data_IF_476133559121
#
_entry.id   IF_476133559121
#
_cell.length_a   1.000
_cell.length_b   1.000
_cell.length_c   1.000
_cell.angle_alpha   90.00
_cell.angle_beta   90.00
_cell.angle_gamma   90.00
#
_symmetry.space_group_name_H-M   'P 1'
#
loop_
_entity.id
_entity.type
_entity.pdbx_description
1 polymer ?
#
# COMPACT_ATOMS: atom_id res chain seq x y z
N UNK A 1 10.93 -10.38 2.36
CA UNK A 1 9.54 -10.57 3.09
C UNK A 1 8.55 -11.30 2.37
N UNK A 2 8.28 -12.40 3.04
CA UNK A 2 7.39 -13.78 2.63
C UNK A 2 5.97 -13.14 2.36
N UNK A 3 5.44 -13.09 1.41
CA UNK A 3 4.23 -12.45 0.61
C UNK A 3 3.15 -13.65 1.83
N UNK A 4 2.72 -12.70 2.69
CA UNK A 4 1.78 -14.10 3.53
C UNK A 4 0.61 -14.07 2.62
N UNK A 5 0.02 -15.29 2.64
CA UNK A 5 -1.42 -15.39 1.34
C UNK A 5 -2.37 -14.79 2.35
N UNK A 6 -3.30 -14.47 1.39
CA UNK A 6 -4.31 -13.23 1.95
C UNK A 6 -4.97 -14.40 3.06
N UNK A 7 -5.24 -15.31 2.66
CA UNK A 7 -5.90 -16.32 4.11
C UNK A 7 -4.95 -16.65 5.58
N UNK A 8 -3.93 -15.78 5.30
CA UNK A 8 -3.66 -16.01 6.55
C UNK A 8 -3.77 -14.65 7.02
N UNK A 9 -4.11 -13.66 6.59
CA UNK A 9 -4.63 -12.27 7.62
C UNK A 9 -5.45 -12.75 8.32
N UNK A 10 -4.76 -12.12 9.47
CA UNK A 10 -6.00 -12.12 11.06
C UNK A 10 -7.02 -11.08 10.72
N UNK A 11 -7.89 -10.85 10.95
CA UNK A 11 -8.74 -9.96 10.97
C UNK A 11 -9.94 -9.47 12.41
N UNK A 12 -10.09 -8.07 12.44
CA UNK A 12 -10.79 -7.77 13.28
C UNK A 12 -11.91 -7.04 13.16
N UNK A 13 -13.56 -7.96 13.20
CA UNK A 13 -14.45 -7.86 12.82
C UNK A 13 -15.08 -6.65 13.99
N UNK A 14 -15.36 -5.10 13.48
CA UNK A 14 -15.89 -4.22 14.32
C UNK A 14 -17.12 -3.87 14.08
N UNK A 15 -18.19 -3.76 14.32
CA UNK A 15 -19.62 -3.42 14.40
C UNK A 15 -20.19 -2.63 14.88
N UNK A 16 -21.37 -1.38 14.66
CA UNK A 16 -21.78 -0.55 14.80
C UNK A 16 -23.05 -1.20 15.08
N UNK A 17 -23.32 -1.39 16.48
CA UNK A 17 -24.55 -1.67 16.71
C UNK A 17 -25.67 -1.26 16.37
N UNK A 18 -25.46 0.19 16.59
CA UNK A 18 -26.91 0.67 16.46
C UNK A 18 -27.35 1.02 14.67
N UNK A 19 -26.87 1.21 13.84
CA UNK A 19 -26.47 1.03 12.50
C UNK A 19 -26.58 -0.04 11.42
N UNK A 20 -25.73 -0.90 12.02
CA UNK A 20 -25.70 -2.14 11.35
C UNK A 20 -27.32 -3.49 11.67
N UNK A 21 -27.80 -4.14 10.85
CA UNK A 21 -28.75 -5.02 11.34
C UNK A 21 -28.08 -6.25 11.34
N UNK A 22 -28.26 -6.65 12.32
CA UNK A 22 -28.74 -8.65 13.24
C UNK A 22 -28.75 -9.64 12.44
N UNK A 23 -29.90 -8.69 10.95
CA UNK A 23 -30.13 -9.89 10.68
C UNK A 23 -29.01 -10.66 8.80
N UNK A 24 -28.21 -9.56 8.96
CA UNK A 24 -27.01 -9.70 7.74
C UNK A 24 -25.61 -10.25 7.97
N UNK A 25 -25.64 -11.00 9.65
CA UNK A 25 -24.43 -11.27 10.18
C UNK A 25 -23.94 -12.22 10.05
N UNK A 26 -24.54 -13.40 8.89
CA UNK A 26 -23.80 -14.59 8.66
C UNK A 26 -23.26 -13.57 7.49
N UNK A 27 -24.03 -13.44 6.20
CA UNK A 27 -23.44 -13.14 5.50
C UNK A 27 -22.46 -12.34 5.43
N UNK A 28 -22.22 -11.05 6.48
CA UNK A 28 -21.08 -10.30 6.69
C UNK A 28 -19.76 -11.06 7.51
N UNK A 29 -20.20 -11.88 7.97
CA UNK A 29 -19.20 -12.94 8.48
C UNK A 29 -18.78 -14.12 7.24
N UNK A 30 -19.46 -14.16 6.47
CA UNK A 30 -18.96 -14.81 5.40
C UNK A 30 -18.25 -14.01 4.19
N UNK A 31 -18.59 -12.95 4.07
CA UNK A 31 -17.90 -11.82 2.84
C UNK A 31 -16.49 -11.55 4.02
N UNK A 32 -16.27 -11.22 5.16
CA UNK A 32 -14.96 -11.00 5.82
C UNK A 32 -14.31 -12.22 5.33
N UNK A 33 -14.71 -13.42 6.02
CA UNK A 33 -13.80 -14.45 5.61
C UNK A 33 -12.89 -14.83 4.19
N UNK A 34 -13.85 -14.16 3.38
CA UNK A 34 -12.77 -14.08 1.95
C UNK A 34 -11.52 -13.37 2.16
N UNK A 35 -11.42 -12.41 3.03
CA UNK A 35 -9.75 -11.81 3.07
C UNK A 35 -9.06 -12.04 4.04
N UNK A 36 -9.95 -13.26 5.14
CA UNK A 36 -8.67 -13.34 6.24
C UNK A 36 -9.70 -14.28 7.56
N UNK A 37 -8.89 -14.21 8.41
CA UNK A 37 -9.93 -15.32 9.71
C UNK A 37 -9.90 -14.21 10.70
N UNK A 38 -11.19 -14.24 10.98
CA UNK A 38 -12.16 -13.11 11.73
C UNK A 38 -11.79 -13.75 13.38
N UNK A 39 -10.63 -12.93 14.05
CA UNK A 39 -10.34 -13.60 15.16
C UNK A 39 -10.88 -12.55 16.44
N UNK A 40 -11.16 -11.13 16.33
CA UNK A 40 -11.93 -10.32 16.99
C UNK A 40 -13.75 -10.19 16.62
N UNK A 41 -14.44 -10.59 17.83
CA UNK A 41 -15.90 -10.08 16.48
C UNK A 41 -16.42 -9.28 17.80
N UNK A 42 -16.59 -8.06 18.04
CA UNK A 42 -17.37 -7.02 18.65
C UNK A 42 -18.08 -6.48 18.38
N UNK A 43 -19.71 -5.79 18.45
CA UNK A 43 -20.59 -5.59 18.58
C UNK A 43 -20.47 -4.88 19.66
N UNK A 44 -20.97 -3.02 18.98
CA UNK A 44 -20.83 -1.91 20.22
C UNK A 44 -22.06 -1.47 19.82
N UNK A 45 -22.17 -0.88 21.56
CA UNK A 45 -23.82 -0.39 21.54
C UNK A 45 -24.17 0.15 22.89
N UNK A 46 -25.18 0.59 23.22
CA UNK A 46 -25.99 0.29 24.50
C UNK A 46 -27.03 -0.93 24.88
N UNK A 47 -26.55 -2.11 24.88
CA UNK A 47 -27.32 -3.29 25.52
C UNK A 47 -28.45 -2.93 26.50
N UNK A 48 -28.26 -2.24 27.42
CA UNK A 48 -29.13 -1.75 28.27
C UNK A 48 -30.15 -0.96 27.92
N UNK A 49 -30.04 0.21 26.76
CA UNK A 49 -31.09 0.62 25.83
C UNK A 49 -31.95 -0.49 25.44
N UNK A 50 -33.41 0.27 24.99
CA UNK A 50 -34.31 -0.19 23.88
C UNK A 50 -33.98 0.12 22.54
N UNK A 51 -33.87 -0.63 21.54
CA UNK A 51 -33.34 -0.27 20.36
C UNK A 51 -33.28 -1.50 19.43
N UNK A 52 -32.42 -1.59 18.45
CA UNK A 52 -32.06 -1.84 17.21
C UNK A 52 -30.64 -3.02 18.00
N UNK A 53 -30.40 -2.62 18.68
CA UNK A 53 -28.97 -3.48 19.84
C UNK A 53 -29.64 -4.60 20.36
N UNK A 54 -30.80 -4.50 20.39
CA UNK A 54 -31.09 -5.69 21.31
C UNK A 54 -31.81 -6.91 20.15
N UNK A 55 -31.94 -6.19 18.82
CA UNK A 55 -31.80 -7.57 17.83
C UNK A 55 -30.63 -8.55 17.70
N UNK A 56 -29.09 -7.60 18.15
CA UNK A 56 -28.18 -8.80 18.33
C UNK A 56 -28.36 -9.62 19.42
N UNK A 57 -28.66 -9.27 20.35
CA UNK A 57 -28.73 -10.32 21.48
C UNK A 57 -28.81 -11.58 21.49
N UNK A 58 -29.64 -12.33 20.59
CA UNK A 58 -30.26 -14.01 19.99
C UNK A 58 -28.65 -14.53 19.61
N UNK A 59 -28.57 -13.35 18.12
CA UNK A 59 -26.98 -13.57 17.25
C UNK A 59 -25.54 -13.45 18.23
N UNK A 60 -25.55 -13.14 19.21
CA UNK A 60 -24.41 -12.50 20.02
C UNK A 60 -23.70 -13.96 20.05
N UNK A 61 -24.50 -14.98 20.51
CA UNK A 61 -24.73 -16.54 21.08
C UNK A 61 -24.23 -17.12 20.09
N UNK A 62 -24.81 -17.15 18.94
CA UNK A 62 -24.55 -18.06 17.66
C UNK A 62 -24.15 -17.78 16.84
N UNK A 63 -23.34 -16.68 16.93
CA UNK A 63 -22.05 -16.43 16.08
C UNK A 63 -20.68 -15.86 16.84
N UNK A 64 -20.36 -16.15 17.93
CA UNK A 64 -19.15 -15.88 18.96
C UNK A 64 -19.61 -14.40 19.21
N UNK A 65 -19.68 -13.73 18.90
CA UNK A 65 -19.75 -12.34 18.99
C UNK A 65 -19.62 -11.60 20.66
N UNK A 66 -18.85 -10.62 21.41
CA UNK A 66 -18.63 -10.07 21.94
C UNK A 66 -19.63 -9.03 22.37
N UNK A 67 -20.39 -8.51 23.02
CA UNK A 67 -21.16 -7.22 22.94
C UNK A 67 -19.91 -5.95 23.84
N UNK A 68 -19.60 -4.92 23.35
CA UNK A 68 -19.49 -4.08 23.74
C UNK A 68 -20.37 -3.18 24.66
N UNK A 69 -20.65 -2.98 25.43
CA UNK A 69 -21.32 -1.97 26.33
C UNK A 69 -20.87 -0.74 26.61
N UNK A 70 -21.44 0.09 26.18
CA UNK A 70 -21.37 1.96 25.84
C UNK A 70 -22.76 2.25 26.75
N UNK A 71 -22.29 3.21 27.22
CA UNK A 71 -23.40 4.07 28.39
C UNK A 71 -23.24 5.66 27.47
N UNK A 72 -24.10 6.20 27.33
CA UNK A 72 -24.37 7.97 26.84
C UNK A 72 -23.89 8.72 27.99
N UNK A 73 -23.16 9.12 28.14
CA UNK A 73 -22.47 9.89 29.01
C UNK A 73 -23.47 11.10 29.41
N UNK A 74 -24.32 11.59 28.76
CA UNK A 74 -25.37 12.46 29.08
C UNK A 74 -26.57 12.24 28.41
N UNK A 75 -27.96 12.68 29.18
CA UNK A 75 -29.21 11.87 28.81
C UNK A 75 -30.19 12.56 27.87
N UNK A 76 -29.25 13.52 27.21
CA UNK A 76 -30.01 14.54 26.14
C UNK A 76 -29.91 13.24 24.67
N UNK A 77 -31.03 13.05 24.11
CA UNK A 77 -30.42 12.03 23.44
C UNK A 77 -30.12 12.94 21.89
N UNK A 78 -29.63 14.32 22.23
CA UNK A 78 -29.29 14.83 20.84
C UNK A 78 -27.83 15.00 20.93
N UNK A 79 -26.88 14.77 22.30
CA UNK A 79 -26.04 14.48 22.43
C UNK A 79 -25.44 12.91 22.14
N UNK A 80 -26.05 11.82 22.54
CA UNK A 80 -25.82 10.92 22.95
C UNK A 80 -25.40 9.97 21.98
N UNK A 81 -25.58 10.64 20.59
CA UNK A 81 -25.53 10.00 19.28
C UNK A 81 -23.96 9.08 18.86
N UNK A 82 -22.88 9.76 19.24
CA UNK A 82 -21.85 9.54 19.09
C UNK A 82 -20.88 8.38 20.10
N UNK A 83 -21.60 8.39 21.58
CA UNK A 83 -21.27 7.30 22.64
C UNK A 83 -20.51 6.03 21.86
N UNK A 84 -21.32 5.17 21.03
CA UNK A 84 -21.02 4.14 20.86
C UNK A 84 -19.94 4.18 19.24
N UNK A 85 -19.84 5.30 18.61
CA UNK A 85 -18.70 5.69 17.54
C UNK A 85 -17.63 5.89 18.82
N UNK A 86 -17.30 6.56 19.32
CA UNK A 86 -16.27 6.90 19.76
C UNK A 86 -15.40 5.56 20.48
N UNK A 87 -16.39 4.71 21.31
CA UNK A 87 -15.87 3.33 22.00
C UNK A 87 -15.43 2.90 20.68
N UNK A 88 -16.02 2.32 19.48
CA UNK A 88 -15.48 1.42 18.55
C UNK A 88 -14.30 2.18 18.50
N UNK A 89 -14.33 3.55 18.30
CA UNK A 89 -13.17 4.37 17.55
C UNK A 89 -11.74 3.78 18.26
N UNK A 90 -11.66 3.99 19.74
CA UNK A 90 -11.18 3.94 20.44
C UNK A 90 -10.39 2.08 20.97
N UNK A 91 -11.36 1.19 20.62
CA UNK A 91 -10.85 0.25 20.64
C UNK A 91 -9.90 -0.86 19.62
N UNK A 92 -10.60 0.55 18.30
CA UNK A 92 -10.13 0.11 17.29
C UNK A 92 -8.55 0.48 17.05
N UNK A 93 -8.24 1.44 17.82
CA UNK A 93 -6.77 1.89 17.71
C UNK A 93 -6.19 0.79 18.88
N UNK A 94 -7.24 0.82 20.13
CA UNK A 94 -5.94 0.07 20.51
C UNK A 94 -5.56 -1.85 20.45
N UNK A 95 -6.78 -1.92 19.20
CA UNK A 95 -6.30 -3.57 18.64
C UNK A 95 -5.08 -3.11 17.47
N UNK A 96 -5.34 -2.13 16.80
CA UNK A 96 -4.30 -1.51 15.68
C UNK A 96 -2.61 -1.80 16.78
N UNK A 97 -2.96 -0.98 17.80
CA UNK A 97 -1.49 -0.60 18.56
C UNK A 97 -0.89 -2.29 18.99
N UNK A 98 -1.80 -2.67 19.25
CA UNK A 98 -1.49 -4.54 20.02
C UNK A 98 -0.49 -5.54 18.95
N UNK A 99 -1.02 -4.97 17.46
CA UNK A 99 -0.19 -5.53 16.25
C UNK A 99 -1.00 -6.78 16.26
N UNK A 100 -1.97 -7.82 17.00
CA UNK A 100 -2.35 -9.17 16.73
C UNK A 100 -3.47 -9.20 15.54
N UNK A 101 -3.32 -7.98 14.69
CA UNK A 101 -4.75 -8.32 13.55
C UNK A 101 -3.94 -7.46 12.09
N UNK A 102 -3.45 -7.93 10.96
CA UNK A 102 -3.26 -7.67 9.42
C UNK A 102 -4.70 -6.83 9.26
N UNK A 103 -5.71 -6.48 9.71
CA UNK A 103 -6.39 -5.72 9.12
C UNK A 103 -7.79 -5.72 9.55
N UNK A 104 -9.11 -4.97 8.88
CA UNK A 104 -10.07 -4.35 9.81
C UNK A 104 -11.44 -4.40 9.59
N UNK A 105 -12.55 -5.24 9.40
CA UNK A 105 -13.85 -5.35 8.85
C UNK A 105 -14.95 -4.17 9.83
N UNK A 106 -15.20 -2.86 9.60
CA UNK A 106 -15.49 -1.80 9.86
C UNK A 106 -17.07 -2.11 9.76
N UNK A 107 -18.17 -2.69 10.11
CA UNK A 107 -19.88 -2.71 9.40
C UNK A 107 -20.21 -1.36 10.11
N UNK A 108 -20.85 -0.34 9.37
CA UNK A 108 -21.45 0.60 9.53
C UNK A 108 -21.43 1.37 8.14
N UNK A 109 -22.67 2.24 8.07
CA UNK A 109 -22.72 3.30 7.08
C UNK A 109 -22.65 4.75 7.20
N UNK A 110 -22.06 4.82 8.56
CA UNK A 110 -21.20 6.23 8.75
C UNK A 110 -20.20 6.87 8.14
N UNK A 111 -20.36 8.06 8.20
CA UNK A 111 -19.07 9.05 7.33
C UNK A 111 -18.12 9.03 8.69
N UNK A 112 -18.05 9.11 9.48
CA UNK A 112 -17.57 9.39 10.84
C UNK A 112 -16.75 8.24 11.02
N UNK A 113 -16.30 7.19 10.32
CA UNK A 113 -15.67 6.19 10.46
C UNK A 113 -13.81 6.15 8.79
N UNK A 114 -14.94 7.28 8.60
CA UNK A 114 -13.36 7.63 7.54
C UNK A 114 -12.27 7.40 7.78
N UNK A 115 -12.06 9.02 8.93
CA UNK A 115 -10.48 8.93 9.75
C UNK A 115 -10.27 7.31 10.21
N UNK A 116 -10.70 6.73 10.69
CA UNK A 116 -10.47 5.67 11.38
C UNK A 116 -10.08 4.49 10.48
N UNK A 117 -10.54 4.56 9.35
CA UNK A 117 -10.40 3.99 7.83
C UNK A 117 -9.14 4.42 7.61
N UNK A 118 -8.57 5.64 7.20
CA UNK A 118 -7.31 5.94 6.81
C UNK A 118 -6.36 5.49 8.03
N UNK A 119 -6.66 6.14 8.87
CA UNK A 119 -5.46 5.55 9.98
C UNK A 119 -5.14 3.76 9.87
N UNK A 120 -5.93 3.33 9.79
CA UNK A 120 -5.74 1.78 9.57
C UNK A 120 -4.79 2.01 8.51
N UNK A 121 -4.81 2.46 7.24
CA UNK A 121 -4.12 2.01 6.23
C UNK A 121 -2.97 3.07 6.17
N UNK A 122 -2.82 4.02 6.44
CA UNK A 122 -1.76 4.77 7.14
C UNK A 122 -0.78 3.44 7.90
N UNK A 123 -1.36 2.88 8.65
CA UNK A 123 -0.34 1.65 9.34
C UNK A 123 0.17 0.58 8.81
N UNK A 124 -0.33 0.72 7.41
CA UNK A 124 -0.15 -0.68 6.58
C UNK A 124 -1.26 -1.42 6.34
N UNK A 125 -2.45 -1.51 7.17
CA UNK A 125 -3.32 -2.49 7.52
C UNK A 125 -4.47 -2.78 6.74
N UNK A 126 -4.91 -4.25 6.20
CA UNK A 126 -6.09 -3.78 5.38
C UNK A 126 -7.79 -3.51 5.85
N UNK A 127 -8.00 -2.84 5.14
CA UNK A 127 -9.65 -2.18 5.53
C UNK A 127 -10.81 -2.46 4.65
N UNK A 128 -11.53 -3.88 5.41
CA UNK A 128 -13.00 -3.67 4.41
C UNK A 128 -14.27 -2.95 5.32
N UNK A 129 -14.26 -2.37 4.65
CA UNK A 129 -16.42 -1.34 4.84
C UNK A 129 -17.24 -2.05 4.23
N UNK A 130 -18.10 -2.43 5.56
CA UNK A 130 -19.60 -2.95 5.09
C UNK A 130 -20.43 -1.98 5.50
N UNK A 131 -21.19 -1.71 4.69
CA UNK A 131 -22.20 -0.52 4.81
C UNK A 131 -23.19 -0.70 3.25
N UNK A 132 -24.09 -0.01 3.48
CA UNK A 132 -25.45 0.51 3.02
C UNK A 132 -25.24 0.97 1.33
N UNK A 133 -25.76 0.77 0.55
CA UNK A 133 -25.18 1.48 -1.06
C UNK A 133 -25.16 2.84 -0.85
N UNK A 134 -25.76 3.83 0.08
CA UNK A 134 -26.09 5.26 -0.01
C UNK A 134 -25.25 5.80 0.65
N UNK A 135 -24.06 4.73 1.54
CA UNK A 135 -22.71 5.18 2.25
C UNK A 135 -21.85 5.96 1.83
N UNK A 136 -21.30 7.55 2.27
CA UNK A 136 -20.78 8.25 1.64
C UNK A 136 -19.71 7.99 0.80
N UNK A 137 -19.24 8.66 -0.08
CA UNK A 137 -18.04 8.41 -0.35
C UNK A 137 -16.92 8.51 -0.08
N UNK A 138 -17.25 9.57 0.80
CA UNK A 138 -15.61 9.20 1.64
C UNK A 138 -15.43 8.46 2.78
N UNK A 139 -15.87 7.86 2.63
CA UNK A 139 -15.89 6.22 3.39
C UNK A 139 -15.64 5.43 3.01
N UNK A 140 -16.37 5.20 1.62
CA UNK A 140 -16.27 3.88 0.69
C UNK A 140 -14.48 4.27 0.33
N UNK A 141 -13.99 4.85 -0.07
CA UNK A 141 -13.22 5.30 -0.98
C UNK A 141 -11.47 5.38 0.26
N UNK A 142 -12.37 5.74 1.71
CA UNK A 142 -11.17 5.39 2.80
C UNK A 142 -10.87 3.87 2.80
N UNK A 143 -11.83 3.00 2.55
CA UNK A 143 -11.60 1.82 2.94
C UNK A 143 -10.31 1.02 1.56
N UNK A 144 -10.10 0.54 1.64
CA UNK A 144 -9.57 -1.09 0.66
C UNK A 144 -10.53 -1.70 -0.48
N UNK A 145 -11.58 -2.27 0.82
CA UNK A 145 -13.04 -2.88 0.05
C UNK A 145 -13.90 -2.12 0.80
N UNK A 146 -14.76 -1.79 -0.50
CA UNK A 146 -15.87 -1.64 0.42
C UNK A 146 -17.43 -2.53 -0.25
N UNK A 147 -17.63 -3.44 0.43
CA UNK A 147 -18.78 -4.30 0.02
C UNK A 147 -20.57 -3.92 0.59
N UNK A 148 -21.37 -3.52 -0.07
CA UNK A 148 -22.64 -2.98 -0.02
C UNK A 148 -23.18 -4.21 0.79
N UNK A 149 -24.05 -3.60 1.88
CA UNK A 149 -25.14 -4.78 2.19
C UNK A 149 -26.09 -5.37 1.48
N UNK A 150 -26.47 -4.71 0.27
CA UNK A 150 -27.21 -4.92 -0.88
C UNK A 150 -27.13 -5.87 -1.74
N UNK A 151 -25.44 -6.64 -2.05
CA UNK A 151 -24.71 -7.19 -2.44
C UNK A 151 -24.06 -8.58 -1.74
N UNK A 152 -24.73 -8.92 0.04
CA UNK A 152 -24.32 -9.82 0.76
C UNK A 152 -25.51 -10.88 0.12
N UNK A 153 -25.05 -12.04 0.75
CA UNK A 153 -25.27 -13.60 -0.07
C UNK A 153 -25.99 -13.58 -1.43
N UNK A 154 -25.63 -13.23 -2.35
CA UNK A 154 -25.89 -13.19 -3.99
C UNK A 154 -25.16 -14.05 -4.41
N UNK A 155 -23.77 -14.84 -3.94
CA UNK A 155 -23.16 -15.67 -4.61
C UNK A 155 -23.39 -17.29 -4.28
N UNK A 156 -24.20 -17.12 -3.44
CA UNK A 156 -25.09 -18.32 -3.32
C UNK A 156 -26.10 -18.83 -4.16
N UNK A 157 -27.24 -17.22 -4.19
CA UNK A 157 -28.52 -17.74 -4.69
C UNK A 157 -28.46 -18.01 -6.31
N UNK A 158 -27.34 -17.04 -7.09
CA UNK A 158 -26.73 -17.17 -8.28
C UNK A 158 -26.77 -18.90 -8.48
N UNK A 159 -25.45 -19.47 -7.97
CA UNK A 159 -25.13 -20.61 -8.14
C UNK A 159 -26.32 -22.12 -8.38
N UNK A 160 -26.74 -21.35 -7.60
CA UNK A 160 -28.17 -22.27 -7.28
C UNK A 160 -29.38 -21.89 -8.39
N UNK A 161 -29.51 -20.85 -8.82
CA UNK A 161 -30.40 -20.66 -9.36
C UNK A 161 -29.93 -20.88 -11.16
N UNK A 162 -28.86 -21.07 -11.56
CA UNK A 162 -28.34 -21.82 -13.02
C UNK A 162 -28.94 -23.03 -13.01
N UNK A 163 -28.87 -24.06 -12.13
CA UNK A 163 -29.61 -25.31 -12.70
C UNK A 163 -31.29 -25.27 -12.11
N UNK A 164 -31.77 -24.00 -11.69
CA UNK A 164 -33.52 -23.93 -11.49
C UNK A 164 -34.34 -22.87 -12.48
N UNK A 165 -33.24 -22.18 -12.99
CA UNK A 165 -34.07 -21.25 -13.90
C UNK A 165 -35.18 -21.42 -15.08
N UNK A 166 -36.51 -21.71 -14.07
CA UNK A 166 -37.72 -21.78 -15.54
C UNK A 166 -38.91 -21.33 -14.66
N UNK A 167 -38.90 -21.16 -13.36
CA UNK A 167 -40.25 -20.46 -13.09
C UNK A 167 -40.22 -19.53 -11.73
N UNK A 168 -39.70 -18.51 -11.35
CA UNK A 168 -39.93 -17.22 -10.77
C UNK A 168 -39.60 -15.85 -10.92
N UNK A 169 -40.63 -14.87 -10.72
CA UNK A 169 -40.20 -13.60 -10.81
C UNK A 169 -39.24 -13.06 -9.69
N UNK A 170 -38.41 -12.84 -10.49
CA UNK A 170 -36.93 -11.95 -9.82
C UNK A 170 -37.75 -11.06 -9.28
N UNK A 171 -37.57 -11.05 -7.59
CA UNK A 171 -37.92 -9.81 -6.61
C UNK A 171 -37.12 -8.69 -7.40
N UNK A 172 -37.71 -7.51 -8.32
CA UNK A 172 -37.38 -6.00 -8.55
C UNK A 172 -36.41 -5.45 -7.49
N UNK A 173 -34.99 -5.85 -7.55
CA UNK A 173 -34.09 -4.95 -6.85
C UNK A 173 -33.30 -4.63 -7.98
N UNK A 174 -33.70 -3.02 -8.08
CA UNK A 174 -32.91 -2.09 -8.97
C UNK A 174 -31.29 -1.91 -9.34
N UNK A 175 -30.89 -3.12 -9.84
CA UNK A 175 -29.92 -3.11 -10.81
C UNK A 175 -29.45 -2.37 -11.55
N UNK A 176 -27.85 -1.83 -11.06
CA UNK A 176 -27.46 -0.72 -12.15
C UNK A 176 -27.15 -1.23 -13.67
N UNK A 177 -27.92 -0.40 -14.69
CA UNK A 177 -27.40 -1.09 -16.13
C UNK A 177 -25.87 -1.30 -16.39
N UNK A 178 -25.28 -2.63 -17.16
CA UNK A 178 -23.71 -2.74 -17.02
C UNK A 178 -23.22 -1.64 -18.01
N UNK A 179 -23.45 -0.72 -18.47
CA UNK A 179 -23.07 0.37 -19.36
C UNK A 179 -22.42 0.93 -18.24
N UNK A 180 -23.09 1.28 -16.97
CA UNK A 180 -22.42 2.86 -16.37
C UNK A 180 -21.12 1.91 -15.69
N UNK A 181 -20.72 0.66 -15.92
CA UNK A 181 -19.41 0.45 -15.19
C UNK A 181 -18.40 1.18 -16.45
N UNK A 182 -19.09 0.98 -18.03
CA UNK A 182 -18.11 1.39 -18.58
C UNK A 182 -16.44 2.56 -18.54
N UNK A 183 -17.11 3.30 -18.16
CA UNK A 183 -16.15 4.57 -17.64
C UNK A 183 -15.06 4.14 -16.55
N UNK A 184 -15.34 3.08 -15.65
CA UNK A 184 -14.49 2.82 -14.98
C UNK A 184 -13.78 1.50 -15.36
N UNK A 185 -14.17 0.83 -16.16
CA UNK A 185 -13.31 -0.33 -16.73
C UNK A 185 -12.37 -0.15 -17.76
N UNK A 186 -12.96 0.98 -18.58
CA UNK A 186 -11.35 1.74 -19.29
C UNK A 186 -11.01 1.74 -18.59
N UNK A 187 -11.10 2.92 -18.06
CA UNK A 187 -9.98 3.73 -16.64
C UNK A 187 -9.20 2.11 -16.03
N UNK A 188 -9.78 1.03 -15.45
CA UNK A 188 -9.17 0.18 -15.18
C UNK A 188 -8.44 -1.11 -16.27
N UNK A 189 -8.77 -0.97 -17.33
CA UNK A 189 -7.62 -1.43 -18.28
C UNK A 189 -7.00 -0.88 -18.84
N UNK A 190 -7.10 0.25 -19.32
CA UNK A 190 -5.58 1.40 -19.28
C UNK A 190 -4.34 1.35 -18.30
N UNK A 191 -4.72 1.03 -17.41
CA UNK A 191 -3.79 1.01 -16.26
C UNK A 191 -3.27 -0.48 -15.93
N UNK A 192 -3.89 -1.56 -16.47
CA UNK A 192 -3.80 -2.97 -16.52
C UNK A 192 -3.19 -3.50 -17.75
N UNK A 193 -3.39 -2.80 -18.91
CA UNK A 193 -2.80 -3.36 -20.66
C UNK A 193 -1.17 -3.48 -20.45
N UNK A 194 -0.76 -4.44 -21.34
CA UNK A 194 0.07 -4.98 -21.99
C UNK A 194 0.76 -4.25 -22.85
N UNK A 195 1.89 -4.63 -23.21
CA UNK A 195 2.72 -3.81 -24.85
C UNK A 195 2.18 -4.71 -26.00
N UNK A 196 1.70 -5.74 -25.79
CA UNK A 196 0.72 -6.61 -26.68
C UNK A 196 -0.85 -6.25 -26.54
N UNK A 197 -1.81 -5.27 -26.21
CA UNK A 197 -2.56 -4.16 -26.17
C UNK A 197 -3.72 -5.11 -25.16
N UNK A 198 -3.24 -6.26 -24.53
CA UNK A 198 -4.15 -6.95 -23.88
C UNK A 198 -3.86 -6.72 -22.30
N UNK A 199 -4.79 -6.79 -21.58
CA UNK A 199 -4.71 -7.12 -20.37
C UNK A 199 -5.37 -8.31 -19.43
N UNK A 200 -4.99 -8.61 -18.27
CA UNK A 200 -5.14 -10.04 -17.78
C UNK A 200 -6.31 -9.40 -16.65
N UNK A 201 -7.45 -10.35 -16.92
CA UNK A 201 -8.91 -10.51 -16.35
C UNK A 201 -8.11 -9.80 -14.86
N UNK A 202 -7.54 -10.92 -13.82
CA UNK A 202 -6.63 -10.34 -12.51
C UNK A 202 -6.59 -8.51 -12.21
N UNK A 203 -5.29 -8.66 -13.09
CA UNK A 203 -5.13 -7.13 -13.74
C UNK A 203 -6.02 -5.95 -13.55
N UNK A 204 -7.14 -6.35 -14.48
CA UNK A 204 -8.27 -5.32 -14.63
C UNK A 204 -8.95 -4.98 -13.02
N UNK A 205 -8.96 -6.51 -12.57
CA UNK A 205 -9.76 -6.89 -11.12
C UNK A 205 -9.00 -5.97 -10.21
N UNK A 206 -7.70 -5.92 -9.97
CA UNK A 206 -6.55 -5.50 -9.23
C UNK A 206 -6.77 -3.58 -9.57
N UNK A 207 -6.95 -3.30 -10.56
CA UNK A 207 -6.94 -1.84 -10.64
C UNK A 207 -8.44 -1.46 -10.42
N UNK A 208 -9.66 -2.23 -10.98
CA UNK A 208 -10.44 -1.83 -10.61
C UNK A 208 -10.59 -1.32 -8.92
N UNK A 209 -10.57 -2.61 -8.21
CA UNK A 209 -10.58 -1.83 -6.62
C UNK A 209 -9.58 -0.78 -6.41
N UNK A 210 -8.52 -0.67 -6.84
CA UNK A 210 -7.86 0.52 -6.16
C UNK A 210 -8.39 1.98 -6.95
N UNK A 211 -9.34 1.72 -7.76
CA UNK A 211 -10.37 2.73 -8.54
C UNK A 211 -11.22 3.27 -7.80
N UNK A 212 -11.79 2.25 -7.59
CA UNK A 212 -13.06 2.33 -6.51
C UNK A 212 -13.16 1.28 -5.64
N UNK A 213 -12.56 1.39 -4.39
CA UNK A 213 -12.75 0.41 -3.61
C UNK A 213 -14.64 -0.09 -3.29
N UNK A 214 -14.94 0.59 -3.61
CA UNK A 214 -16.86 0.60 -3.76
C UNK A 214 -17.17 -0.18 -5.13
N UNK A 215 -16.28 -0.79 -5.89
CA UNK A 215 -16.59 -1.60 -7.00
C UNK A 215 -17.00 -2.77 -7.18
N UNK A 216 -18.29 -3.18 -7.59
CA UNK A 216 -18.56 -5.09 -7.19
C UNK A 216 -20.29 -5.03 -8.27
N UNK A 217 -19.66 -6.21 -8.61
CA UNK A 217 -20.00 -6.82 -10.37
C UNK A 217 -21.51 -7.24 -9.63
N UNK A 218 -21.42 -7.13 -8.78
CA UNK A 218 -23.44 -7.77 -8.25
C UNK A 218 -24.11 -6.93 -8.37
N UNK A 219 -23.73 -5.70 -7.79
CA UNK A 219 -24.25 -4.18 -8.34
C UNK A 219 -25.05 -3.88 -9.59
N UNK A 220 -24.01 -5.14 -10.45
CA UNK A 220 -24.53 -4.83 -12.44
C UNK A 220 -25.19 -5.75 -12.51
N UNK A 221 -25.95 -6.49 -11.56
CA UNK A 221 -26.02 -8.40 -11.78
C UNK A 221 -25.55 -9.28 -12.16
N UNK A 222 -24.02 -9.22 -12.40
CA UNK A 222 -23.32 -9.97 -12.60
C UNK A 222 -22.17 -11.05 -11.86
N UNK A 223 -22.04 -12.26 -11.73
CA UNK A 223 -21.38 -12.26 -10.49
C UNK A 223 -19.77 -12.47 -10.32
N UNK A 224 -19.16 -11.99 -12.10
CA UNK A 224 -17.84 -12.26 -11.81
C UNK A 224 -17.26 -10.84 -12.93
N UNK A 225 -16.13 -10.84 -12.46
CA UNK A 225 -15.62 -9.40 -14.01
C UNK A 225 -15.99 -9.71 -14.91
N UNK A 226 -15.41 -10.92 -15.08
CA UNK A 226 -15.31 -11.91 -16.45
C UNK A 226 -17.12 -11.92 -17.12
N UNK A 227 -18.33 -12.16 -16.56
CA UNK A 227 -19.26 -12.34 -16.99
C UNK A 227 -20.11 -10.62 -17.54
N UNK A 228 -19.44 -9.36 -16.52
CA UNK A 228 -19.43 -8.18 -16.60
C UNK A 228 -18.91 -7.79 -18.01
N UNK A 229 -17.52 -8.12 -18.17
CA UNK A 229 -16.71 -8.15 -19.72
C UNK A 229 -17.53 -8.57 -20.85
N UNK A 230 -17.83 -9.98 -20.35
CA UNK A 230 -18.30 -10.36 -21.51
C UNK A 230 -19.88 -9.98 -22.35
N UNK A 231 -20.55 -8.94 -20.95
CA UNK A 231 -21.55 -8.65 -21.19
C UNK A 231 -21.46 -7.10 -22.37
N UNK A 232 -20.25 -6.84 -21.99
CA UNK A 232 -19.76 -5.53 -23.11
C UNK A 232 -18.81 -5.78 -24.19
N UNK A 233 -19.58 -6.85 -25.16
CA UNK A 233 -18.65 -7.62 -26.35
C UNK A 233 -18.76 -6.69 -27.79
N UNK A 234 -19.58 -5.29 -26.88
CA UNK A 234 -19.19 -3.99 -28.10
C UNK A 234 -17.80 -3.54 -27.86
N UNK A 235 -17.30 -3.25 -26.62
CA UNK A 235 -16.48 -2.81 -26.77
C UNK A 235 -15.15 -3.87 -26.27
N UNK A 236 -15.58 -4.57 -25.38
CA UNK A 236 -14.36 -5.62 -25.09
C UNK A 236 -14.40 -7.16 -25.45
N UNK A 237 -13.19 -7.49 -25.56
CA UNK A 237 -12.84 -9.05 -26.58
C UNK A 237 -12.34 -9.79 -25.47
N UNK A 238 -12.88 -11.13 -25.20
CA UNK A 238 -12.17 -11.71 -23.83
C UNK A 238 -11.25 -13.21 -24.65
N UNK A 239 -10.10 -13.28 -24.29
CA UNK A 239 -9.76 -14.52 -25.01
C UNK A 239 -9.26 -15.68 -23.89
N UNK A 240 -9.52 -16.45 -23.80
CA UNK A 240 -9.35 -17.87 -23.08
C UNK A 240 -8.21 -18.85 -23.73
N UNK A 241 -7.15 -19.14 -22.81
CA UNK A 241 -6.37 -19.83 -23.05
C UNK A 241 -6.43 -21.44 -22.07
N UNK A 242 -5.13 -22.68 -22.39
CA UNK A 242 -5.37 -23.65 -21.85
C UNK A 242 -4.66 -24.28 -20.25
N UNK A 243 -4.94 -22.98 -19.69
CA UNK A 243 -4.71 -23.23 -18.17
C UNK A 243 -5.36 -21.48 -17.61
N UNK A 244 -6.91 -21.30 -17.87
CA UNK A 244 -8.05 -20.94 -16.99
C UNK A 244 -6.98 -19.20 -17.06
N UNK A 245 -6.21 -18.95 -18.13
CA UNK A 245 -5.74 -17.53 -18.24
C UNK A 245 -6.47 -17.28 -18.75
N UNK A 246 -7.62 -16.19 -18.63
CA UNK A 246 -8.42 -14.94 -19.08
C UNK A 246 -7.47 -13.24 -19.76
N UNK A 247 -7.30 -13.26 -20.92
CA UNK A 247 -7.08 -12.04 -21.49
C UNK A 247 -7.95 -11.38 -21.76
N UNK A 248 -8.58 -9.94 -21.60
CA UNK A 248 -9.14 -8.57 -22.23
C UNK A 248 -8.78 -8.06 -23.23
N UNK A 249 -9.20 -7.46 -24.16
CA UNK A 249 -8.37 -6.46 -25.09
C UNK A 249 -9.99 -6.03 -25.55
N UNK A 250 -9.59 -4.28 -25.99
CA UNK A 250 -10.58 -3.48 -26.96
C UNK A 250 -11.18 -3.68 -27.76
N UNK A 251 -12.10 -4.01 -28.20
CA UNK A 251 -12.85 -3.35 -30.13
C UNK A 251 -12.13 -2.65 -30.35
N UNK A 252 -11.64 -2.84 -31.79
CA UNK A 252 -11.15 -1.42 -32.52
C UNK A 252 -9.62 -1.13 -32.30
N UNK A 253 -8.79 -1.08 -30.90
CA UNK A 253 -7.79 -1.21 -30.79
C UNK A 253 -7.23 -2.40 -31.12
N UNK A 254 -6.83 -2.74 -32.91
CA UNK A 254 -6.56 -3.27 -33.26
C UNK A 254 -4.72 -2.40 -33.43
N UNK A 255 -3.64 -2.16 -32.55
CA UNK A 255 -2.26 -2.36 -33.49
C UNK A 255 -2.35 -3.14 -34.02
N UNK A 256 -1.87 -2.72 -35.41
CA UNK A 256 -1.34 -3.86 -36.07
C UNK A 256 -0.42 -4.90 -35.37
N UNK A 257 -0.69 -6.13 -34.67
CA UNK A 257 0.03 -7.33 -34.08
C UNK A 257 0.64 -7.82 -35.61
N UNK A 258 1.99 -7.67 -35.63
CA UNK A 258 2.22 -8.34 -37.04
C UNK A 258 1.76 -9.97 -36.55
N UNK A 259 1.26 -10.45 -37.52
CA UNK A 259 0.78 -11.56 -37.52
C UNK A 259 1.23 -12.51 -37.15
N UNK A 260 1.24 -13.05 -36.23
CA UNK A 260 2.00 -15.27 -35.51
C UNK A 260 1.28 -15.46 -36.46
N UNK A 261 1.18 -15.73 -37.93
CA UNK A 261 1.39 -16.51 -39.13
C UNK A 261 2.83 -16.94 -38.89
N UNK A 262 3.51 -17.94 -38.10
CA UNK A 262 4.46 -18.45 -38.61
C UNK A 262 4.13 -19.47 -39.62
N UNK A 263 3.91 -19.05 -40.62
CA UNK A 263 4.64 -20.26 -41.72
C UNK A 263 6.22 -19.21 -41.83
N UNK A 264 7.58 -20.37 -42.23
CA UNK A 264 8.74 -20.52 -42.46
C UNK A 264 8.70 -19.34 -43.94
N UNK A 265 9.35 -18.52 -43.26
CA UNK A 265 10.82 -17.72 -43.47
C UNK A 265 10.88 -16.40 -44.10
N UNK A 266 12.10 -16.10 -43.29
CA UNK A 266 12.63 -14.31 -43.08
C UNK A 266 12.24 -13.34 -44.06
N UNK A 267 12.37 -12.41 -43.43
CA UNK A 267 13.11 -11.29 -44.40
C UNK A 267 13.66 -10.60 -43.46
N UNK A 268 15.24 -9.66 -43.62
CA UNK A 268 15.78 -9.17 -43.09
C UNK A 268 15.68 -8.21 -42.85
N UNK A 269 15.21 -7.61 -41.56
CA UNK A 269 15.35 -5.88 -41.00
C UNK A 269 16.34 -5.97 -41.02
N UNK A 270 17.41 -5.38 -41.53
CA UNK A 270 19.04 -4.59 -42.13
C UNK A 270 18.62 -3.65 -40.48
N UNK A 271 19.06 -3.73 -39.55
CA UNK A 271 19.43 -2.92 -37.88
C UNK A 271 19.81 -1.31 -38.71
N UNK A 272 18.79 -0.36 -38.69
CA UNK A 272 19.49 0.68 -39.24
C UNK A 272 20.49 1.44 -38.37
N UNK A 273 20.58 1.21 -37.37
CA UNK A 273 21.16 1.91 -36.21
C UNK A 273 21.91 1.21 -35.46
N UNK A 274 23.15 0.81 -34.40
CA UNK A 274 23.76 0.56 -33.29
C UNK A 274 23.15 0.69 -32.29
N UNK A 275 23.35 -0.80 -31.33
CA UNK A 275 23.02 -0.62 -30.35
C UNK A 275 22.84 0.60 -28.96
N UNK A 276 24.28 1.17 -29.01
CA UNK A 276 24.53 2.17 -28.99
C UNK A 276 24.44 3.91 -29.35
N UNK A 277 23.64 3.89 -30.13
CA UNK A 277 23.23 5.17 -30.57
C UNK A 277 21.85 5.18 -29.70
N UNK A 278 21.08 4.10 -29.13
CA UNK A 278 19.76 4.19 -27.69
C UNK A 278 20.57 4.88 -26.48
N UNK A 279 21.79 4.71 -26.29
CA UNK A 279 22.21 5.33 -24.93
C UNK A 279 21.82 6.46 -24.39
N UNK A 280 22.16 7.71 -25.50
CA UNK A 280 21.74 9.28 -24.74
C UNK A 280 19.89 9.24 -24.38
N UNK A 281 18.97 8.37 -25.11
CA UNK A 281 18.07 8.54 -24.98
C UNK A 281 17.26 7.31 -23.61
N UNK A 282 18.11 6.34 -23.61
CA UNK A 282 17.83 5.68 -22.56
C UNK A 282 18.36 5.61 -21.29
N UNK A 283 19.29 6.96 -21.43
CA UNK A 283 19.90 7.65 -19.74
C UNK A 283 19.29 8.52 -19.52
N UNK A 284 18.46 9.75 -20.25
CA UNK A 284 17.83 10.09 -20.36
C UNK A 284 16.20 10.06 -19.60
N UNK A 285 15.96 9.05 -20.51
CA UNK A 285 14.94 8.17 -19.94
C UNK A 285 14.78 7.34 -18.43
N UNK A 286 15.98 6.88 -17.90
CA UNK A 286 16.29 6.63 -16.67
C UNK A 286 16.34 7.36 -15.84
N UNK A 287 16.70 8.66 -16.26
CA UNK A 287 16.87 10.13 -15.74
C UNK A 287 15.50 10.15 -14.68
N UNK A 288 14.33 10.64 -15.72
CA UNK A 288 13.04 11.14 -15.20
C UNK A 288 11.62 9.24 -15.27
N UNK A 289 12.84 8.06 -15.27
CA UNK A 289 11.75 7.01 -14.60
C UNK A 289 11.69 6.72 -13.01
N UNK A 290 10.91 6.92 -12.38
CA UNK A 290 10.27 6.29 -11.19
C UNK A 290 11.02 4.97 -10.64
N UNK A 291 12.53 5.88 -10.04
CA UNK A 291 13.27 4.48 -9.28
C UNK A 291 12.36 4.16 -7.92
N UNK A 292 13.51 2.87 -7.38
CA UNK A 292 13.38 2.31 -6.33
C UNK A 292 14.24 2.74 -5.33
N UNK A 293 14.26 2.44 -4.01
CA UNK A 293 15.00 2.97 -2.75
C UNK A 293 16.46 2.58 -3.20
N UNK A 294 16.48 1.46 -3.84
CA UNK A 294 17.47 1.03 -4.12
C UNK A 294 18.58 1.55 -5.88
N UNK A 295 18.03 2.85 -6.44
CA UNK A 295 18.45 3.21 -7.73
C UNK A 295 18.08 1.95 -8.82
N UNK A 296 16.94 1.41 -8.79
CA UNK A 296 16.64 -0.06 -9.64
C UNK A 296 15.46 0.76 -10.30
N UNK A 297 15.99 0.90 -12.08
CA UNK A 297 13.88 0.97 -12.99
C UNK A 297 13.68 0.01 -13.39
N UNK A 298 12.54 -0.36 -13.37
CA UNK A 298 11.68 -1.17 -14.26
C UNK A 298 11.62 -0.88 -15.73
N UNK A 299 12.46 -2.05 -16.73
CA UNK A 299 12.66 -2.19 -17.89
C UNK A 299 11.11 -1.58 -18.48
N UNK A 300 9.91 -1.75 -18.10
CA UNK A 300 9.03 -1.23 -18.73
C UNK A 300 9.02 0.33 -18.56
N UNK A 301 9.29 0.30 -17.57
CA UNK A 301 9.16 1.89 -16.97
C UNK A 301 10.04 2.67 -17.71
N UNK A 302 11.43 2.66 -17.71
CA UNK A 302 11.92 2.48 -18.79
C UNK A 302 11.75 2.94 -20.03
N UNK A 303 11.26 2.36 -20.66
CA UNK A 303 10.68 2.15 -22.03
C UNK A 303 9.80 3.19 -21.96
N UNK A 304 8.12 3.45 -21.00
CA UNK A 304 7.83 4.32 -21.32
C UNK A 304 8.06 6.11 -20.79
N UNK A 305 9.57 5.97 -20.74
CA UNK A 305 9.88 7.10 -20.11
C UNK A 305 10.45 7.60 -21.34
N UNK A 306 11.37 6.81 -21.88
CA UNK A 306 11.92 6.85 -23.50
C UNK A 306 11.33 6.84 -24.62
N UNK A 307 9.44 6.42 -24.20
CA UNK A 307 8.63 7.03 -25.08
C UNK A 307 8.61 8.08 -25.41
N UNK A 308 8.09 8.73 -23.87
CA UNK A 308 7.78 10.36 -23.63
C UNK A 308 8.85 11.34 -23.98
N UNK A 309 9.84 11.04 -24.32
CA UNK A 309 10.94 11.39 -25.09
C UNK A 309 10.84 11.77 -26.46
N UNK A 310 10.86 10.44 -26.89
CA UNK A 310 10.86 9.98 -28.33
C UNK A 310 9.43 9.73 -29.08
N UNK A 311 8.62 9.69 -29.18
CA UNK A 311 7.15 8.83 -28.96
C UNK A 311 7.21 7.97 -30.77
N UNK A 312 8.46 8.14 -31.18
CA UNK A 312 8.79 7.31 -32.60
C UNK A 312 10.21 6.21 -32.13
N UNK A 313 10.20 6.13 -30.03
CA UNK A 313 11.71 4.85 -30.00
C UNK A 313 11.09 3.47 -29.79
N UNK A 314 11.82 2.69 -30.78
CA UNK A 314 11.06 1.42 -30.60
C UNK A 314 12.78 0.26 -30.73
N UNK A 315 12.75 -0.67 -29.78
CA UNK A 315 14.10 -1.32 -29.65
C UNK A 315 14.19 -1.95 -31.15
N UNK A 316 13.73 -2.41 -32.20
CA UNK A 316 13.86 -2.85 -33.17
C UNK A 316 14.40 -2.24 -34.03
N UNK A 317 14.24 -0.37 -34.05
CA UNK A 317 15.55 0.22 -34.81
C UNK A 317 16.81 0.09 -34.16
N UNK A 318 17.33 -0.65 -33.51
CA UNK A 318 18.22 -0.61 -32.59
C UNK A 318 18.43 -2.55 -33.04
N UNK A 319 17.94 -3.04 -33.80
CA UNK A 319 17.85 -4.67 -34.14
C UNK A 319 17.79 -5.61 -33.01
N UNK A 320 16.98 -4.97 -32.11
CA UNK A 320 16.66 -6.03 -30.41
C UNK A 320 14.79 -5.86 -30.56
N UNK A 321 14.33 -7.06 -30.89
CA UNK A 321 12.93 -7.46 -30.56
C UNK A 321 12.39 -6.68 -29.18
N UNK A 322 13.30 -6.68 -28.18
CA UNK A 322 12.75 -6.05 -26.77
C UNK A 322 13.84 -4.65 -25.99
N UNK A 323 13.37 -3.91 -25.21
CA UNK A 323 14.32 -3.29 -24.52
C UNK A 323 14.91 -3.97 -23.47
N UNK A 324 14.82 -4.97 -23.23
CA UNK A 324 15.30 -6.11 -22.11
C UNK A 324 16.46 -6.55 -23.16
N UNK A 325 16.43 -7.27 -24.46
CA UNK A 325 17.50 -7.21 -25.41
C UNK A 325 18.37 -6.34 -25.56
N UNK A 326 17.78 -5.13 -25.94
CA UNK A 326 18.40 -3.92 -26.17
C UNK A 326 19.50 -3.57 -24.62
N UNK A 327 18.94 -3.72 -23.73
CA UNK A 327 19.87 -3.49 -22.45
C UNK A 327 20.74 -4.81 -22.38
N UNK A 328 20.42 -5.41 -22.41
CA UNK A 328 21.56 -6.67 -22.37
C UNK A 328 22.82 -6.95 -23.68
N UNK A 329 22.13 -5.88 -24.98
CA UNK A 329 23.28 -5.91 -25.40
C UNK A 329 24.08 -4.99 -25.13
N UNK A 330 24.00 -4.40 -24.24
CA UNK A 330 25.01 -2.70 -23.33
C UNK A 330 25.52 -3.19 -22.23
N UNK A 331 25.94 -4.42 -21.56
CA UNK A 331 26.41 -4.73 -20.68
C UNK A 331 27.73 -3.70 -19.73
N UNK A 332 28.39 -3.39 -20.44
CA UNK A 332 29.07 -2.32 -20.17
C UNK A 332 28.17 -0.81 -19.62
N UNK A 333 27.23 -0.74 -19.98
CA UNK A 333 26.34 0.46 -19.50
C UNK A 333 25.11 0.08 -18.43
N UNK A 334 24.77 -0.95 -19.05
CA UNK A 334 23.53 -1.33 -17.94
C UNK A 334 24.00 -2.70 -16.86
N UNK A 335 23.64 -2.85 -15.82
CA UNK A 335 23.03 -3.78 -15.09
C UNK A 335 21.79 -3.88 -14.79
N UNK A 336 21.14 -5.50 -15.92
CA UNK A 336 20.06 -6.29 -15.05
C UNK A 336 19.87 -7.10 -14.36
N UNK A 337 18.92 -7.11 -13.66
CA UNK A 337 18.37 -7.96 -12.80
C UNK A 337 17.15 -8.48 -12.61
N UNK A 338 16.35 -9.78 -12.48
CA UNK A 338 15.17 -10.47 -12.48
C UNK A 338 14.83 -10.40 -10.88
N UNK A 339 13.79 -9.45 -10.74
CA UNK A 339 13.16 -9.60 -9.60
C UNK A 339 11.55 -9.83 -10.01
N UNK A 340 11.38 -11.60 -9.27
CA UNK A 340 9.87 -11.12 -9.59
C UNK A 340 9.67 -11.94 -11.51
N UNK A 341 8.31 -11.16 -11.88
CA UNK A 341 7.85 -11.51 -13.48
C UNK A 341 8.66 -10.21 -13.96
N UNK A 342 9.34 -9.35 -13.23
CA UNK A 342 9.80 -7.72 -13.71
C UNK A 342 11.55 -7.98 -14.02
N UNK A 343 11.87 -7.64 -15.42
CA UNK A 343 13.31 -7.10 -15.23
C UNK A 343 13.60 -5.67 -14.61
N UNK A 344 14.49 -5.28 -13.89
CA UNK A 344 15.01 -4.28 -13.59
C UNK A 344 16.10 -4.13 -13.94
N UNK A 345 16.34 -2.46 -14.46
CA UNK A 345 17.81 -2.22 -14.86
C UNK A 345 18.36 -1.03 -13.67
N UNK A 346 19.53 -0.86 -13.91
CA UNK A 346 20.53 0.12 -13.41
C UNK A 346 21.23 0.72 -14.47
N UNK A 347 22.05 1.53 -14.12
CA UNK A 347 23.54 1.96 -14.90
C UNK A 347 24.42 1.02 -14.33
N UNK A 348 25.54 0.42 -14.70
CA UNK A 348 26.66 0.19 -14.38
C UNK A 348 28.10 1.06 -13.95
N UNK A 349 28.57 0.63 -12.83
CA UNK A 349 29.37 1.77 -11.89
C UNK A 349 30.67 2.22 -12.38
N UNK A 350 30.71 2.25 -13.70
CA UNK A 350 32.41 2.55 -14.27
C UNK A 350 31.62 3.69 -15.71
N UNK A 351 30.95 4.26 -15.96
CA UNK A 351 30.38 5.44 -16.85
C UNK A 351 30.34 6.67 -15.88
N UNK A 352 31.01 6.75 -14.84
CA UNK A 352 31.21 8.40 -14.62
C UNK A 352 32.37 9.02 -14.90
N UNK A 353 33.39 7.89 -15.47
CA UNK A 353 35.09 8.73 -15.34
C UNK A 353 35.08 9.30 -16.84
N UNK A 354 34.21 9.05 -17.69
CA UNK A 354 34.31 9.68 -18.94
C UNK A 354 33.74 10.75 -19.75
N UNK A 355 34.00 11.92 -18.38
CA UNK A 355 33.29 13.76 -18.83
C UNK A 355 34.46 14.28 -18.83
N UNK A 356 35.30 14.84 -19.50
CA UNK A 356 36.53 15.44 -19.87
C UNK A 356 35.74 16.68 -20.07
N UNK A 357 36.04 17.73 -19.29
CA UNK A 357 35.59 18.84 -19.32
C UNK A 357 36.68 19.91 -19.75
N UNK A 358 36.91 20.14 -20.77
CA UNK A 358 38.00 21.52 -21.01
C UNK A 358 38.22 22.74 -19.99
N UNK A 359 39.94 22.84 -19.32
CA UNK A 359 39.57 23.90 -18.91
C UNK A 359 39.01 25.29 -18.85
N UNK A 360 39.18 26.13 -18.28
CA UNK A 360 38.19 27.52 -18.07
C UNK A 360 38.62 27.75 -17.18
N UNK A 361 40.41 28.76 -17.86
CA UNK A 361 41.11 29.93 -17.25
C UNK A 361 40.56 30.60 -15.90
N UNK A 362 41.44 30.60 -15.42
CA UNK A 362 41.09 31.85 -13.47
C UNK A 362 41.73 32.97 -13.72
N UNK A 363 40.93 34.04 -13.98
CA UNK A 363 41.02 35.21 -14.20
C UNK A 363 40.33 36.18 -12.59
N UNK A 364 41.74 36.63 -11.97
CA UNK A 364 41.36 37.77 -10.77
C UNK A 364 40.48 38.46 -11.05
N UNK A 365 40.04 39.77 -9.79
CA UNK A 365 40.29 40.71 -9.11
C UNK A 365 39.18 41.28 -8.60
N UNK A 366 39.67 41.87 -6.99
CA UNK A 366 39.58 43.11 -6.50
C UNK A 366 38.73 43.20 -5.20
N UNK A 367 38.48 42.79 -4.58
CA UNK A 367 38.24 44.08 -2.87
C UNK A 367 37.38 44.71 -2.77
N UNK A 368 36.77 44.61 -2.56
CA UNK A 368 36.66 45.48 -0.65
C UNK A 368 35.39 45.96 0.55
N UNK A 369 35.50 45.59 1.47
CA UNK A 369 35.43 46.25 2.85
C UNK A 369 33.73 46.87 3.05
N UNK A 370 33.36 45.73 4.11
CA UNK A 370 33.15 47.06 5.69
C UNK A 370 33.01 46.11 6.93
N UNK A 371 33.55 45.61 8.05
CA UNK A 371 33.49 46.36 9.29
C UNK A 371 32.24 45.61 9.61
N UNK A 372 32.83 44.95 11.01
CA UNK A 372 32.32 44.60 12.43
C UNK A 372 30.72 44.67 12.88
N UNK A 373 30.43 43.82 14.04
CA UNK A 373 30.86 42.80 14.65
C UNK A 373 30.21 41.71 15.38
N UNK A 374 30.55 40.91 15.52
CA UNK A 374 30.04 39.22 16.29
C UNK A 374 29.14 39.65 16.82
N UNK A 375 28.07 38.42 17.04
CA UNK A 375 28.04 38.19 18.04
C UNK A 375 27.80 36.31 18.08
N UNK A 376 27.99 36.39 19.46
CA UNK A 376 28.63 34.74 20.30
C UNK A 376 28.44 33.90 19.44
N UNK A 377 28.88 32.74 19.47
CA UNK A 377 28.85 31.25 18.92
C UNK A 377 27.78 30.46 20.09
N UNK A 378 26.37 31.14 19.72
CA UNK A 378 25.71 30.12 20.74
C UNK A 378 25.61 28.39 19.73
N UNK A 379 26.79 27.34 20.68
CA UNK A 379 26.26 26.13 20.80
C UNK A 379 25.27 25.70 20.80
N UNK A 380 24.75 25.00 19.48
CA UNK A 380 23.51 24.44 19.56
C UNK A 380 23.41 23.08 20.58
N UNK A 381 23.01 23.99 21.71
CA UNK A 381 22.47 22.19 22.68
C UNK A 381 21.47 21.61 21.87
N UNK A 382 21.87 19.94 21.69
CA UNK A 382 21.02 19.59 20.79
C UNK A 382 20.13 18.99 22.04
N UNK A 383 18.40 19.08 21.68
CA UNK A 383 17.63 18.84 22.66
C UNK A 383 17.56 17.21 23.06
N UNK A 384 17.67 16.88 24.28
CA UNK A 384 17.61 15.23 24.80
C UNK A 384 16.96 14.69 23.77
N UNK A 385 15.29 15.02 23.58
CA UNK A 385 14.61 13.80 22.43
C UNK A 385 15.53 13.84 20.85
N UNK A 386 16.14 15.28 20.73
CA UNK A 386 16.86 14.64 19.75
C UNK A 386 17.72 14.12 19.71
N UNK A 387 18.77 13.59 20.50
CA UNK A 387 19.83 12.71 20.80
C UNK A 387 18.88 11.30 21.47
N UNK A 388 18.07 11.23 21.23
CA UNK A 388 16.81 9.98 21.60
C UNK A 388 16.65 9.51 20.69
N UNK A 389 16.62 10.25 19.64
CA UNK A 389 15.82 9.69 17.89
C UNK A 389 17.23 9.20 17.04
N UNK A 390 18.33 10.28 17.13
CA UNK A 390 19.55 9.94 16.77
C UNK A 390 20.11 8.06 17.11
N UNK A 391 20.11 8.35 18.49
CA UNK A 391 20.54 7.18 19.28
C UNK A 391 19.45 5.80 18.87
N UNK A 392 18.25 5.87 18.58
CA UNK A 392 17.20 4.90 18.27
C UNK A 392 17.59 4.46 16.61
N UNK A 393 18.07 6.02 15.49
CA UNK A 393 18.50 5.29 14.71
C UNK A 393 19.72 4.57 13.61
N UNK A 394 21.22 5.10 15.17
CA UNK A 394 22.45 4.24 15.16
C UNK A 394 22.29 2.96 15.61
N UNK A 395 20.99 2.68 16.68
CA UNK A 395 20.57 1.37 16.83
C UNK A 395 20.18 0.53 16.08
N UNK A 396 19.15 0.82 15.09
CA UNK A 396 18.46 0.35 14.20
C UNK A 396 19.38 -0.08 12.62
N UNK A 397 20.61 0.31 13.20
CA UNK A 397 21.64 0.31 12.30
C UNK A 397 22.77 -0.80 12.58
N UNK A 398 22.78 -0.65 14.17
CA UNK A 398 23.93 -1.45 14.34
C UNK A 398 23.33 -3.27 15.07
N UNK A 399 21.84 -3.00 15.03
CA UNK A 399 21.34 -4.40 15.76
C UNK A 399 21.39 -5.74 14.33
N UNK A 400 22.20 -6.90 15.17
CA UNK A 400 22.27 -7.42 14.72
C UNK A 400 20.73 -8.70 14.99
N UNK A 401 20.83 -10.36 13.89
CA UNK A 401 19.96 -10.91 14.20
C UNK A 401 19.41 -11.21 15.42
N UNK A 402 20.01 -11.40 16.57
CA UNK A 402 19.14 -11.62 17.83
C UNK A 402 18.88 -10.31 17.86
N UNK A 403 18.56 -9.40 17.78
CA UNK A 403 17.30 -8.25 18.43
C UNK A 403 18.18 -7.13 19.43
N UNK A 404 19.56 -7.20 19.25
CA UNK A 404 20.68 -6.55 20.16
C UNK A 404 21.50 -5.91 19.16
N UNK A 405 21.98 -4.61 19.96
CA UNK A 405 23.33 -3.77 19.47
C UNK A 405 24.27 -4.14 20.31
N UNK A 406 25.73 -4.03 19.77
CA UNK A 406 27.16 -3.94 20.96
C UNK A 406 27.32 -2.54 21.01
N UNK A 407 27.14 -2.28 22.50
CA UNK A 407 26.98 -0.79 22.37
C UNK A 407 28.01 -0.20 21.98
N UNK A 408 29.56 -0.45 22.00
CA UNK A 408 30.88 -0.13 20.67
C UNK A 408 30.43 0.60 20.02
N UNK A 409 29.71 -0.65 18.97
CA UNK A 409 29.48 -0.41 17.65
C UNK A 409 28.31 0.62 17.73
N UNK A 410 27.16 0.74 18.37
CA UNK A 410 26.20 1.58 18.50
C UNK A 410 26.77 3.24 18.54
N UNK A 411 27.75 3.19 19.34
CA UNK A 411 28.32 4.39 19.86
C UNK A 411 29.17 4.83 18.63
N UNK A 412 30.12 4.09 17.79
CA UNK A 412 30.79 4.25 16.28
C UNK A 412 29.59 4.75 15.69
N UNK A 413 28.59 4.44 15.16
CA UNK A 413 27.23 4.91 14.29
C UNK A 413 26.86 5.91 14.65
N UNK A 414 26.90 5.97 15.97
CA UNK A 414 25.71 7.39 16.46
C UNK A 414 26.74 8.57 16.04
N UNK A 415 28.02 8.47 16.58
CA UNK A 415 29.41 9.62 15.96
C UNK A 415 29.30 9.37 14.72
N UNK A 416 29.11 8.63 13.66
CA UNK A 416 28.68 8.76 12.37
C UNK A 416 27.58 9.56 12.01
N UNK A 417 26.86 9.37 12.81
CA UNK A 417 25.29 9.90 11.82
C UNK A 417 25.05 11.52 12.44
N UNK A 418 25.95 12.03 13.54
CA UNK A 418 26.02 12.99 14.36
C UNK A 418 27.42 13.44 14.86
N UNK A 419 28.18 14.00 14.48
CA UNK A 419 29.71 13.89 15.02
C UNK A 419 29.46 15.03 16.02
N UNK A 420 28.75 15.81 16.13
CA UNK A 420 28.37 17.35 16.67
C UNK A 420 28.09 16.75 18.73
N UNK A 421 27.21 15.66 18.19
CA UNK A 421 27.01 15.11 19.35
C UNK A 421 28.64 15.12 21.13
N UNK A 422 28.16 15.81 21.81
CA UNK A 422 29.05 16.11 22.84
C UNK A 422 28.14 15.19 24.46
N UNK A 423 28.24 14.27 25.02
CA UNK A 423 27.59 13.84 25.94
C UNK A 423 27.97 14.09 27.23
N UNK A 424 29.38 15.30 27.47
CA UNK A 424 29.19 15.93 28.25
C UNK A 424 28.70 17.22 28.85
N UNK A 425 28.24 18.06 27.63
CA UNK A 425 27.32 19.13 27.74
C UNK A 425 26.15 19.00 28.42
N UNK A 426 25.72 17.39 28.05
CA UNK A 426 24.61 16.94 29.04
C UNK A 426 24.56 16.68 30.30
N UNK A 427 25.42 16.34 30.43
CA UNK A 427 26.25 16.41 32.05
C UNK A 427 26.00 14.74 32.16
N UNK A 428 26.32 13.89 30.94
CA UNK A 428 26.94 12.58 30.48
C UNK A 428 28.25 12.38 30.46
N UNK A 429 28.17 11.25 31.13
CA UNK A 429 29.84 10.24 30.98
C UNK A 429 29.89 9.64 29.52
N UNK A 430 28.87 9.76 28.86
CA UNK A 430 29.10 8.81 27.37
C UNK A 430 27.56 8.12 26.93
N UNK A 431 27.21 7.65 25.97
CA UNK A 431 26.17 6.86 25.33
C UNK A 431 25.27 5.95 26.51
N UNK A 432 26.01 5.31 26.92
CA UNK A 432 25.90 4.34 28.31
C UNK A 432 24.91 5.00 28.94
N UNK A 433 25.60 6.06 30.28
CA UNK A 433 24.85 7.02 30.91
C UNK A 433 23.37 7.68 30.68
N UNK A 434 23.39 8.32 29.10
CA UNK A 434 22.42 8.80 28.14
C UNK A 434 21.11 7.70 28.05
N UNK A 435 21.30 6.55 27.86
CA UNK A 435 20.20 5.54 27.70
C UNK A 435 19.99 4.44 28.43
N UNK A 436 20.89 5.07 29.83
CA UNK A 436 20.36 4.36 31.64
C UNK A 436 19.41 5.60 31.66
N UNK A 437 18.64 6.64 31.13
CA UNK A 437 17.27 7.55 31.73
C UNK A 437 15.97 6.98 30.70
N UNK A 438 16.82 6.31 29.72
CA UNK A 438 15.60 5.88 28.79
C UNK A 438 15.02 4.58 29.16
N UNK A 439 14.80 3.83 30.16
CA UNK A 439 14.61 2.71 30.67
C UNK A 439 13.10 2.12 29.55
N UNK A 440 12.27 3.29 29.31
CA UNK A 440 11.28 2.69 28.67
C UNK A 440 11.31 2.24 27.14
N UNK A 441 12.60 3.02 26.46
CA UNK A 441 13.03 2.85 24.95
C UNK A 441 13.89 2.16 24.74
N UNK A 442 14.71 1.74 25.95
CA UNK A 442 16.04 1.20 25.80
C UNK A 442 16.69 0.43 27.11
N UNK A 443 17.01 -1.07 26.63
CA UNK A 443 16.74 -1.81 27.78
C UNK A 443 18.41 -2.17 27.81
N UNK A 444 19.34 -2.15 29.03
CA UNK A 444 20.92 -2.68 28.55
C UNK A 444 20.99 -4.22 29.38
N UNK A 445 21.89 -4.75 28.10
CA UNK A 445 21.82 -5.94 28.95
C UNK A 445 23.13 -6.04 29.06
N UNK A 446 24.17 -6.40 30.30
CA UNK A 446 25.50 -6.72 30.33
C UNK A 446 25.61 -8.39 30.61
N UNK A 447 26.48 -8.48 29.72
CA UNK A 447 27.13 -9.87 29.38
C UNK A 447 28.98 -9.37 29.82
N UNK A 448 29.37 -9.96 31.51
CA UNK A 448 30.30 -9.70 31.72
C UNK A 448 31.07 -8.18 30.96
N UNK A 449 31.85 -7.89 30.63
CA UNK A 449 32.91 -6.51 29.97
C UNK A 449 32.29 -6.17 29.49
N UNK A 450 31.05 -7.26 28.28
CA UNK A 450 30.22 -6.33 27.18
C UNK A 450 28.89 -5.48 27.44
N UNK A 451 28.09 -4.24 26.76
CA UNK A 451 27.16 -4.25 27.19
C UNK A 451 26.38 -4.30 25.61
N UNK A 452 25.39 -5.32 25.73
CA UNK A 452 24.11 -4.52 24.54
C UNK A 452 23.36 -4.29 25.30
N UNK A 453 22.45 -3.26 23.69
CA UNK A 453 21.36 -2.43 24.18
C UNK A 453 20.19 -3.03 23.42
N UNK A 454 18.85 -3.56 23.52
CA UNK A 454 17.86 -3.85 22.93
C UNK A 454 16.57 -2.86 23.24
N UNK A 455 15.81 -2.44 22.13
CA UNK A 455 14.61 -1.66 22.29
C UNK A 455 13.38 -1.95 22.86
N UNK A 456 12.71 -1.83 23.76
CA UNK A 456 11.11 -2.14 23.59
C UNK A 456 10.08 -1.92 22.54
N UNK A 457 10.07 -2.77 21.82
CA UNK A 457 8.63 -2.57 20.70
C UNK A 457 7.18 -2.48 21.77
N UNK A 458 6.78 -1.31 21.52
CA UNK A 458 4.91 -1.14 22.00
C UNK A 458 5.09 -1.56 23.27
N UNK A 459 4.68 -0.56 24.01
CA UNK A 459 4.34 0.01 25.13
C UNK A 459 4.42 1.38 24.96
N UNK A 460 3.26 2.23 25.69
CA UNK A 460 3.21 3.66 25.97
C UNK A 460 4.36 4.13 27.16
N UNK A 461 4.93 4.82 27.12
CA UNK A 461 6.24 5.40 28.11
C UNK A 461 5.42 5.18 29.60
N UNK A 462 5.62 4.96 30.55
CA UNK A 462 5.17 4.70 32.33
C UNK A 462 5.08 6.78 32.39
N UNK A 463 5.78 7.17 31.82
CA UNK A 463 5.61 8.78 32.17
C UNK A 463 4.91 9.70 30.98
N UNK A 464 4.48 10.86 31.31
CA UNK A 464 3.79 11.50 30.26
C UNK A 464 5.36 12.29 29.69
N UNK A 465 4.84 12.54 28.05
CA UNK A 465 5.81 13.35 27.25
C UNK A 465 6.40 14.66 27.93
N UNK A 466 5.35 15.02 28.60
CA UNK A 466 5.05 16.64 29.06
C UNK A 466 6.60 16.71 30.35
N UNK A 467 7.24 15.74 30.56
CA UNK A 467 8.00 15.30 32.34
C UNK A 467 8.62 15.04 31.30
N UNK A 468 9.46 14.80 30.24
CA UNK A 468 10.49 14.77 29.38
C UNK A 468 11.13 15.86 28.31
N UNK A 469 10.91 16.72 29.04
CA UNK A 469 11.00 18.59 28.33
C UNK A 469 11.05 19.17 29.23
N UNK A 470 11.27 19.01 30.32
CA UNK A 470 12.11 19.56 31.93
C UNK A 470 13.57 19.52 31.63
#
# INVERSE_FOLDING_TARGET
MVEKRIDDRQLAFLVDGDNASATLIEDMLAEASKYGSVIIRRVYGNWTGGGQVNNWKAKLKEYALTPYQQFPNISNRHITKNATDIALIIDAMDILHDGIVQGFVIVSSDSDYTSLAIKIREHGLFVIGIGRKDTNDSFRRACDVFVSTENLGKDQDELDEEEKAKDRPRSQRKQRPVRDALELLNRAFDSAVNDDGRALNGDIGAALRRLDPGFDTRTYGKPSLLNLIEDLDDVFEVERYDRGVIYVQRRGEKKESIDTKRTSSSPDCIPTMSPEDALPLINRAYELADKTSDGWVDTFRLFRAARRIDSSFDSSFYGKEKISHLLEALPSYFTLNRRGKSMMVRPTAWAEEEIMQPPEVIESVSEKKSSDPAPHETQLELRPMEVVRLATKAFETAVKDDGKAFLPQMSKELKRIAPEINFKSMGKSGLREFLEEYPDIFILHKKGRNVYVSRRKGRRPARPISELIQ
#
